data_IF_002544962642
#
_entry.id   IF_002544962642
#
_cell.length_a   1.000
_cell.length_b   1.000
_cell.length_c   1.000
_cell.angle_alpha   90.00
_cell.angle_beta   90.00
_cell.angle_gamma   90.00
#
_symmetry.space_group_name_H-M   'P 1'
#
loop_
_entity.id
_entity.type
_entity.pdbx_description
1 polymer ?
#
# COMPACT_ATOMS: atom_id res chain seq x y z
N UNK A 1 28.90 -24.25 -15.17
CA UNK A 1 28.67 -25.19 -14.30
C UNK A 1 29.52 -26.06 -13.41
N UNK A 2 30.00 -25.56 -12.59
CA UNK A 2 31.48 -26.53 -11.56
C UNK A 2 30.43 -27.98 -11.40
N UNK A 3 31.39 -29.06 -12.47
CA UNK A 3 30.98 -30.47 -11.77
C UNK A 3 30.97 -30.67 -10.36
N UNK A 4 29.67 -30.06 -9.88
CA UNK A 4 29.32 -30.60 -8.13
C UNK A 4 29.73 -32.37 -7.76
N UNK A 5 29.89 -33.22 -8.79
CA UNK A 5 30.47 -34.65 -8.64
C UNK A 5 32.09 -34.78 -8.03
N UNK A 6 32.56 -33.46 -8.64
CA UNK A 6 33.93 -33.18 -7.78
C UNK A 6 34.36 -33.12 -7.00
N UNK A 7 32.83 -32.15 -6.06
CA UNK A 7 33.08 -31.45 -4.93
C UNK A 7 33.09 -32.31 -3.66
N UNK A 8 33.73 -32.26 -2.05
CA UNK A 8 34.26 -33.09 -1.39
C UNK A 8 32.27 -33.14 -0.81
N UNK A 9 31.11 -32.77 -1.18
CA UNK A 9 30.02 -32.84 -0.71
C UNK A 9 29.74 -33.93 -1.70
N UNK A 10 29.89 -33.67 -3.44
CA UNK A 10 29.45 -34.65 -4.05
C UNK A 10 30.34 -36.35 -3.73
N UNK A 11 31.31 -35.98 -3.86
CA UNK A 11 32.15 -37.02 -3.35
C UNK A 11 31.25 -37.90 -2.46
N UNK A 12 31.46 -37.36 -0.78
CA UNK A 12 30.96 -37.64 0.48
C UNK A 12 28.94 -38.49 -0.14
N UNK A 13 28.36 -37.47 -0.97
CA UNK A 13 27.21 -38.00 -1.62
C UNK A 13 27.27 -39.53 -2.06
N UNK A 14 28.14 -39.40 -3.14
CA UNK A 14 28.49 -40.46 -4.02
C UNK A 14 28.81 -42.01 -2.91
N UNK A 15 29.77 -41.79 -2.15
CA UNK A 15 30.10 -42.78 -1.70
C UNK A 15 29.19 -43.40 -0.25
N UNK A 16 28.15 -42.32 -0.16
CA UNK A 16 26.87 -42.87 0.64
C UNK A 16 25.83 -43.80 0.15
N UNK A 17 25.53 -42.86 -0.62
CA UNK A 17 24.43 -43.18 -2.08
C UNK A 17 24.61 -44.20 -3.39
N UNK A 18 25.60 -44.37 -3.77
CA UNK A 18 26.10 -44.68 -4.85
C UNK A 18 25.44 -45.66 -5.43
N UNK A 19 24.79 -46.58 -4.90
CA UNK A 19 23.92 -47.65 -4.95
C UNK A 19 23.00 -47.29 -5.66
N UNK A 20 22.21 -46.67 -5.36
CA UNK A 20 20.74 -45.64 -5.31
C UNK A 20 21.06 -44.32 -6.60
N UNK A 21 21.67 -43.85 -7.01
CA UNK A 21 22.35 -42.76 -7.55
C UNK A 21 22.49 -43.41 -9.15
N UNK A 22 22.89 -44.49 -8.84
CA UNK A 22 22.81 -45.08 -10.62
C UNK A 22 21.53 -45.87 -10.59
N UNK A 23 20.80 -46.30 -9.73
CA UNK A 23 19.55 -47.05 -10.27
C UNK A 23 18.62 -45.81 -10.92
N UNK A 24 17.94 -46.39 -11.97
CA UNK A 24 17.10 -45.83 -13.13
C UNK A 24 16.07 -45.67 -11.99
N UNK A 25 15.10 -44.46 -11.92
CA UNK A 25 13.86 -44.30 -11.65
C UNK A 25 12.92 -45.61 -11.86
N UNK A 26 12.60 -46.04 -11.11
CA UNK A 26 11.81 -47.26 -11.30
C UNK A 26 10.33 -46.64 -11.33
N UNK A 27 9.87 -45.93 -12.61
CA UNK A 27 9.14 -45.50 -13.32
C UNK A 27 8.42 -46.01 -14.54
N UNK A 28 7.97 -47.49 -14.45
CA UNK A 28 7.24 -48.37 -15.53
C UNK A 28 6.46 -47.75 -15.81
N UNK A 29 5.98 -47.92 -17.39
CA UNK A 29 4.44 -47.37 -17.89
C UNK A 29 3.16 -47.58 -17.03
N UNK A 30 3.26 -48.76 -16.35
CA UNK A 30 2.50 -49.16 -15.73
C UNK A 30 2.12 -48.16 -14.41
N UNK A 31 3.28 -47.84 -13.76
CA UNK A 31 3.21 -47.21 -12.72
C UNK A 31 2.50 -46.13 -13.15
N UNK A 32 2.93 -45.38 -14.23
CA UNK A 32 2.52 -44.25 -14.83
C UNK A 32 0.55 -44.35 -14.98
N UNK A 33 0.66 -45.09 -15.53
CA UNK A 33 -0.97 -45.46 -15.26
C UNK A 33 -1.69 -46.18 -14.76
N UNK A 34 -1.17 -46.15 -13.19
CA UNK A 34 -2.20 -46.30 -12.18
C UNK A 34 -1.69 -44.91 -11.06
N UNK A 35 -0.30 -44.44 -11.56
CA UNK A 35 0.15 -43.08 -10.78
C UNK A 35 0.07 -41.62 -11.72
N UNK A 36 -0.63 -41.50 -12.43
CA UNK A 36 -0.55 -40.61 -13.50
C UNK A 36 0.41 -38.97 -12.68
N UNK A 37 0.97 -38.20 -13.69
CA UNK A 37 2.19 -36.67 -13.13
C UNK A 37 0.96 -36.53 -12.46
N UNK A 38 0.99 -36.07 -11.41
CA UNK A 38 0.12 -34.35 -11.31
C UNK A 38 0.80 -33.58 -12.40
N UNK A 39 -0.68 -32.79 -12.89
CA UNK A 39 -0.67 -31.76 -13.67
C UNK A 39 0.34 -30.66 -13.25
N UNK A 40 1.17 -29.50 -14.45
CA UNK A 40 1.90 -28.06 -13.78
C UNK A 40 0.82 -27.18 -13.06
N UNK A 41 -0.60 -27.55 -13.32
CA UNK A 41 -1.38 -26.88 -12.50
C UNK A 41 -1.86 -26.99 -11.32
N UNK A 42 -2.22 -28.13 -11.41
CA UNK A 42 -2.18 -28.75 -9.64
C UNK A 42 -1.05 -28.95 -8.94
N UNK A 43 0.51 -28.83 -9.28
CA UNK A 43 1.33 -28.36 -8.49
C UNK A 43 1.79 -27.06 -7.95
N UNK A 44 1.53 -26.55 -9.21
CA UNK A 44 1.14 -24.86 -8.67
C UNK A 44 0.21 -24.33 -7.59
N UNK A 45 -1.06 -25.23 -7.48
CA UNK A 45 -1.69 -24.73 -6.50
C UNK A 45 -1.19 -25.67 -4.97
N UNK A 46 -0.14 -26.17 -5.14
CA UNK A 46 0.09 -26.97 -3.84
C UNK A 46 1.46 -26.17 -2.74
N UNK A 47 1.84 -24.86 -3.77
CA UNK A 47 2.30 -23.97 -3.38
C UNK A 47 1.84 -22.87 -3.24
N UNK A 48 0.24 -22.60 -3.91
CA UNK A 48 -0.19 -21.29 -3.49
C UNK A 48 -0.63 -21.36 -1.60
N UNK A 49 -0.58 -20.02 -1.52
CA UNK A 49 -0.71 -19.72 0.11
C UNK A 49 -2.21 -20.52 0.22
N UNK A 50 -1.91 -21.40 1.26
CA UNK A 50 -3.04 -21.90 1.68
C UNK A 50 -3.37 -21.38 2.46
N UNK A 51 -4.68 -20.51 2.67
CA UNK A 51 -5.43 -19.54 3.51
C UNK A 51 -6.20 -20.65 4.48
N UNK A 52 -5.75 -21.21 5.60
CA UNK A 52 -6.89 -22.57 6.06
C UNK A 52 -7.31 -22.33 7.10
N UNK A 53 -7.40 -20.81 7.53
CA UNK A 53 -8.05 -19.95 8.39
C UNK A 53 -9.08 -18.84 8.28
N UNK A 54 -10.15 -19.11 8.51
CA UNK A 54 -11.31 -17.97 8.73
C UNK A 54 -10.77 -16.38 9.10
N UNK A 55 -10.44 -15.34 8.23
CA UNK A 55 -10.07 -14.26 9.19
C UNK A 55 -8.79 -13.65 8.64
N UNK A 56 -7.77 -15.23 8.50
CA UNK A 56 -6.84 -14.98 8.36
C UNK A 56 -5.80 -13.31 7.43
N UNK A 57 -6.78 -13.48 6.06
CA UNK A 57 -6.73 -11.99 5.12
C UNK A 57 -7.18 -10.66 6.26
N UNK A 58 -8.18 -11.05 6.92
CA UNK A 58 -8.68 -9.81 7.25
C UNK A 58 -7.56 -9.52 8.34
N UNK A 59 -7.14 -10.63 8.72
CA UNK A 59 -5.82 -10.05 10.05
C UNK A 59 -4.39 -9.37 9.20
N UNK A 60 -4.27 -9.69 8.39
CA UNK A 60 -3.08 -9.10 7.73
C UNK A 60 -3.71 -8.20 7.04
N UNK A 61 -5.08 -7.85 6.69
CA UNK A 61 -5.42 -6.34 6.04
C UNK A 61 -4.78 -5.38 7.37
N UNK A 62 -5.42 -5.92 8.53
CA UNK A 62 -5.72 -4.95 9.89
C UNK A 62 -4.26 -4.52 10.32
N UNK A 63 -2.97 -5.35 10.22
CA UNK A 63 -2.01 -5.68 10.71
C UNK A 63 -1.18 -4.58 9.71
N UNK A 64 -1.53 -5.11 8.50
CA UNK A 64 -0.53 -3.99 7.21
C UNK A 64 -1.23 -2.36 7.48
N UNK A 65 -2.82 -2.59 8.05
CA UNK A 65 -3.52 -0.83 8.41
C UNK A 65 -2.52 -0.18 9.73
N UNK A 66 -2.03 -1.07 10.42
CA UNK A 66 -1.85 -1.20 11.59
C UNK A 66 -0.08 -0.25 11.58
N UNK A 67 0.42 -0.91 10.64
CA UNK A 67 2.44 -0.16 10.06
C UNK A 67 2.16 0.35 9.50
N UNK A 68 0.74 0.83 8.57
CA UNK A 68 0.92 1.98 7.38
C UNK A 68 0.64 3.39 8.55
N UNK A 69 0.21 3.91 9.97
CA UNK A 69 -0.20 4.44 10.41
C UNK A 69 0.91 5.20 10.91
N UNK A 70 0.76 6.39 10.43
CA UNK A 70 1.84 7.94 10.66
C UNK A 70 0.84 8.72 11.76
N UNK A 71 1.97 9.32 12.66
CA UNK A 71 1.47 10.19 13.52
C UNK A 71 0.80 11.66 12.44
N UNK A 72 0.04 12.56 13.26
CA UNK A 72 0.04 13.66 12.20
C UNK A 72 0.81 14.82 12.62
N UNK A 73 1.27 15.08 11.72
CA UNK A 73 2.37 16.58 11.09
C UNK A 73 1.57 17.71 11.20
N UNK A 74 1.68 18.28 11.80
CA UNK A 74 1.72 19.71 12.45
C UNK A 74 2.15 20.23 11.23
N UNK A 75 1.38 21.11 10.51
CA UNK A 75 1.99 22.50 9.46
C UNK A 75 2.76 23.36 10.15
N UNK A 76 3.60 23.90 9.31
CA UNK A 76 4.29 25.11 9.73
C UNK A 76 3.20 26.52 9.93
N UNK A 77 3.56 27.81 10.23
CA UNK A 77 2.38 28.72 10.04
C UNK A 77 2.54 29.06 8.17
N UNK A 78 3.58 29.18 7.47
CA UNK A 78 3.70 29.43 6.14
C UNK A 78 3.03 28.37 5.30
N UNK A 79 3.09 27.10 5.83
CA UNK A 79 1.99 25.68 5.15
C UNK A 79 1.01 25.82 5.20
N UNK A 80 0.48 26.27 6.98
CA UNK A 80 -0.85 27.10 6.98
C UNK A 80 -1.65 28.37 6.27
N UNK A 81 -0.48 28.88 5.99
CA UNK A 81 -1.32 30.08 5.55
C UNK A 81 -1.16 30.31 3.82
N UNK A 82 -0.14 29.25 2.89
CA UNK A 82 -0.69 28.82 2.01
C UNK A 82 -1.75 28.09 1.34
N UNK A 83 -1.76 27.00 2.37
CA UNK A 83 -2.91 26.25 1.98
C UNK A 83 -4.63 26.82 2.59
N UNK A 84 -4.67 28.17 3.18
CA UNK A 84 -5.22 29.18 3.39
C UNK A 84 -5.87 29.70 2.18
N UNK A 85 -4.75 30.32 1.52
CA UNK A 85 -4.97 31.38 0.55
C UNK A 85 -5.42 30.24 -0.69
N UNK A 86 -5.22 28.69 -0.98
CA UNK A 86 -5.25 28.26 -1.63
C UNK A 86 -6.95 27.56 -1.45
N UNK A 87 -7.44 27.82 -0.33
CA UNK A 87 -8.86 27.51 0.16
C UNK A 87 -9.59 28.34 -0.09
N UNK A 88 -8.89 29.96 -0.17
CA UNK A 88 -10.00 30.98 -0.46
C UNK A 88 -9.87 31.20 -1.70
N UNK A 89 -9.41 30.34 -2.70
CA UNK A 89 -9.43 30.25 -4.53
C UNK A 89 -10.33 29.15 -4.41
N UNK A 90 -11.02 28.29 -3.60
CA UNK A 90 -11.87 27.48 -4.24
C UNK A 90 -13.07 27.66 -3.83
N UNK A 91 -13.91 27.77 -5.09
CA UNK A 91 -15.14 28.04 -5.38
C UNK A 91 -16.08 26.82 -5.66
N UNK A 92 -17.26 26.56 -5.40
CA UNK A 92 -18.66 25.90 -5.35
C UNK A 92 -18.73 25.30 -6.88
N UNK A 93 -18.34 23.78 -6.72
CA UNK A 93 -18.74 23.45 -8.24
C UNK A 93 -17.20 23.10 -8.98
N UNK A 94 -15.84 23.85 -8.19
CA UNK A 94 -14.63 23.33 -8.72
C UNK A 94 -14.02 22.07 -8.18
N UNK A 95 -13.65 21.09 -9.37
CA UNK A 95 -12.89 19.87 -9.00
C UNK A 95 -11.77 20.07 -8.13
N UNK A 96 -11.54 19.86 -7.54
CA UNK A 96 -9.85 19.63 -6.59
C UNK A 96 -9.68 18.72 -6.13
N UNK A 97 -8.09 17.97 -5.52
CA UNK A 97 -7.84 17.15 -5.08
C UNK A 97 -7.07 17.97 -3.33
N UNK A 98 -7.86 16.98 -2.51
CA UNK A 98 -7.53 17.38 -1.14
C UNK A 98 -7.07 16.45 -0.25
N UNK A 99 -5.57 16.57 0.09
CA UNK A 99 -4.95 15.64 0.82
C UNK A 99 -5.15 15.62 2.33
N UNK A 100 -5.59 15.03 2.93
CA UNK A 100 -6.26 15.44 5.10
C UNK A 100 -5.79 13.66 5.36
N UNK A 101 -5.61 14.25 6.95
CA UNK A 101 -5.25 12.98 7.72
C UNK A 101 -6.57 12.91 8.21
N UNK A 102 -6.68 11.18 8.33
CA UNK A 102 -7.89 10.65 9.15
C UNK A 102 -7.07 9.74 10.08
N UNK A 103 -7.66 10.56 11.32
CA UNK A 103 -7.40 9.63 12.14
C UNK A 103 -8.04 8.15 12.79
N UNK A 104 -7.47 7.24 13.24
CA UNK A 104 -7.71 6.44 13.35
C UNK A 104 -8.54 5.89 14.56
N UNK A 105 -9.90 6.14 14.46
CA UNK A 105 -10.93 6.14 16.05
C UNK A 105 -10.61 4.88 16.61
N UNK A 106 -10.81 3.49 15.90
CA UNK A 106 -10.56 2.41 16.81
C UNK A 106 -9.22 2.14 17.82
N UNK A 107 -8.45 3.08 17.41
CA UNK A 107 -7.40 2.55 18.23
C UNK A 107 -6.79 4.25 18.71
N UNK A 108 -7.00 5.23 19.35
CA UNK A 108 -6.68 6.50 19.63
C UNK A 108 -5.77 6.52 20.30
N UNK A 109 -4.67 7.19 20.00
CA UNK A 109 -3.22 7.18 20.57
C UNK A 109 -2.91 8.85 20.58
N UNK A 110 -2.10 8.93 21.35
CA UNK A 110 -1.63 10.86 21.61
C UNK A 110 0.03 10.04 21.78
N UNK A 111 0.45 11.33 20.56
CA UNK A 111 -0.15 12.05 19.01
C UNK A 111 -0.87 11.20 18.56
N UNK A 112 -2.19 11.74 17.86
CA UNK A 112 -2.78 11.06 16.89
C UNK A 112 -2.27 10.37 16.33
N UNK A 113 -2.67 8.87 15.55
CA UNK A 113 -2.48 8.26 14.85
C UNK A 113 -3.23 8.44 13.18
N UNK A 114 -3.05 7.72 12.27
CA UNK A 114 -4.00 7.91 11.50
C UNK A 114 -3.18 7.26 10.14
N UNK A 115 -3.96 8.03 9.16
CA UNK A 115 -3.31 7.85 7.56
C UNK A 115 -3.66 8.91 6.55
N UNK A 116 -3.23 9.42 5.60
CA UNK A 116 -2.95 10.49 5.05
C UNK A 116 -4.22 9.65 3.79
N UNK A 117 -5.06 10.46 3.30
CA UNK A 117 -6.35 10.18 2.20
C UNK A 117 -6.00 11.13 1.43
N UNK A 118 -5.98 10.69 -0.30
CA UNK A 118 -5.75 11.99 -1.27
C UNK A 118 -7.12 11.42 -1.78
N UNK A 119 -8.85 12.52 -1.85
CA UNK A 119 -9.58 12.56 -2.11
C UNK A 119 -9.58 13.71 -3.26
N UNK A 120 -9.91 13.22 -4.75
CA UNK A 120 -10.32 14.22 -5.77
C UNK A 120 -11.82 14.28 -6.17
N UNK A 121 -12.15 15.41 -6.24
CA UNK A 121 -14.11 15.12 -6.39
C UNK A 121 -14.47 17.13 -6.87
N UNK A 122 -15.33 17.30 -6.47
CA UNK A 122 -16.24 18.90 -6.17
C UNK A 122 -16.43 19.30 -5.23
N UNK A 123 -16.38 20.43 -5.36
CA UNK A 123 -15.96 21.10 -3.65
C UNK A 123 -17.71 21.29 -3.71
N UNK A 124 -18.39 20.93 -2.68
CA UNK A 124 -19.77 21.17 -3.07
C UNK A 124 -19.88 22.09 -2.14
N UNK A 125 -19.09 22.73 -0.71
CA UNK A 125 -19.34 23.42 0.17
C UNK A 125 -18.30 23.77 0.94
N UNK A 126 -18.03 25.08 1.21
CA UNK A 126 -16.63 25.37 1.97
C UNK A 126 -17.42 26.20 3.04
N UNK A 127 -17.12 25.97 4.24
CA UNK A 127 -18.04 26.42 5.50
C UNK A 127 -17.09 27.18 6.13
N UNK A 128 -16.10 28.60 6.27
CA UNK A 128 -15.63 28.86 7.28
C UNK A 128 -16.16 29.12 8.94
N UNK A 129 -17.20 29.07 8.84
CA UNK A 129 -17.67 28.83 10.39
C UNK A 129 -17.49 27.70 11.26
N UNK A 130 -17.75 26.96 10.58
CA UNK A 130 -17.40 25.52 11.27
C UNK A 130 -15.98 24.84 10.63
N UNK A 131 -15.28 25.96 9.32
CA UNK A 131 -14.07 25.19 9.31
C UNK A 131 -13.78 23.64 8.50
N UNK A 132 -14.60 23.47 8.10
CA UNK A 132 -15.09 22.32 6.57
C UNK A 132 -15.37 22.53 5.62
N UNK A 133 -14.66 22.05 4.53
CA UNK A 133 -14.53 21.39 3.30
C UNK A 133 -15.46 20.02 2.77
N UNK A 134 -16.05 20.15 2.08
CA UNK A 134 -16.86 19.17 1.85
C UNK A 134 -16.44 18.80 0.04
N UNK A 135 -16.39 18.05 -0.20
CA UNK A 135 -15.57 17.32 -1.74
C UNK A 135 -16.72 16.02 -2.05
N UNK A 136 -17.99 16.19 -2.92
CA UNK A 136 -18.71 14.90 -2.95
C UNK A 136 -19.62 14.49 -1.25
N UNK A 137 -19.69 13.60 -1.14
CA UNK A 137 -19.82 12.92 0.16
C UNK A 137 -19.11 13.10 1.69
N UNK A 138 -18.02 13.43 1.12
CA UNK A 138 -16.77 13.84 2.32
C UNK A 138 -16.67 15.35 2.78
N UNK A 139 -16.88 15.50 4.33
CA UNK A 139 -16.61 16.35 5.04
C UNK A 139 -15.40 16.54 5.81
N UNK A 140 -14.53 17.08 5.22
CA UNK A 140 -13.29 17.15 6.00
C UNK A 140 -13.00 18.36 6.52
N UNK A 141 -12.64 18.56 8.12
CA UNK A 141 -11.92 19.35 9.05
C UNK A 141 -10.75 20.36 8.08
N UNK A 142 -10.75 21.47 7.95
CA UNK A 142 -9.63 22.34 7.71
C UNK A 142 -7.98 21.53 8.50
N UNK A 143 -8.25 21.56 9.84
CA UNK A 143 -7.12 20.98 10.41
C UNK A 143 -7.23 19.98 10.45
N UNK A 144 -7.52 19.29 9.65
CA UNK A 144 -7.25 17.79 8.97
C UNK A 144 -6.44 17.45 7.62
N UNK A 145 -6.22 19.34 6.60
CA UNK A 145 -6.09 18.96 5.89
C UNK A 145 -4.69 19.58 5.36
N UNK A 146 -3.57 18.79 4.81
CA UNK A 146 -3.29 19.05 4.42
C UNK A 146 -2.48 19.59 2.92
N UNK A 147 -3.40 19.82 2.12
CA UNK A 147 -2.98 20.12 0.85
C UNK A 147 -4.31 19.93 0.08
N UNK A 148 -4.30 21.46 -1.00
CA UNK A 148 -5.66 21.69 -1.14
C UNK A 148 -4.80 21.87 -3.18
N UNK A 149 -5.11 21.11 -4.25
CA UNK A 149 -4.35 21.59 -5.70
C UNK A 149 -6.32 21.26 -6.55
N UNK A 150 -5.99 22.24 -7.48
CA UNK A 150 -7.26 21.81 -8.52
C UNK A 150 -6.79 23.09 -9.62
N UNK A 151 -7.76 23.03 -10.66
CA UNK A 151 -7.58 23.24 -12.21
C UNK A 151 -8.39 25.13 -11.77
N UNK A 152 -6.67 25.71 -11.75
CA UNK A 152 -7.27 26.97 -11.25
C UNK A 152 -6.44 27.86 -10.20
N UNK A 153 -6.31 26.80 -9.22
CA UNK A 153 -5.45 27.35 -7.87
C UNK A 153 -3.93 27.83 -8.18
N UNK A 154 -3.94 28.59 -7.33
CA UNK A 154 -2.32 29.23 -8.12
C UNK A 154 -1.79 29.66 -6.12
N UNK A 155 -0.45 29.23 -6.18
CA UNK A 155 0.51 29.58 -5.21
C UNK A 155 0.53 31.15 -5.60
N UNK A 156 0.17 31.99 -4.11
CA UNK A 156 0.01 33.47 -4.41
C UNK A 156 1.37 33.91 -4.67
N UNK A 157 2.52 33.38 -3.83
CA UNK A 157 3.82 33.83 -4.20
C UNK A 157 4.51 33.44 -5.73
N UNK A 158 4.01 32.24 -6.74
CA UNK A 158 4.49 32.79 -7.87
C UNK A 158 3.50 33.61 -8.61
N UNK A 159 2.39 33.94 -8.33
CA UNK A 159 1.94 35.08 -9.06
C UNK A 159 2.00 36.85 -8.24
N UNK A 160 2.98 36.57 -7.37
CA UNK A 160 3.35 37.97 -7.23
C UNK A 160 5.06 38.23 -7.90
N UNK A 161 5.47 37.07 -8.47
CA UNK A 161 6.89 37.25 -8.74
C UNK A 161 7.98 37.37 -7.48
N UNK A 162 7.42 37.03 -6.54
CA UNK A 162 8.35 37.12 -5.04
C UNK A 162 9.01 36.08 -5.22
N UNK A 163 9.18 34.53 -6.24
CA UNK A 163 10.30 33.78 -5.51
C UNK A 163 11.51 33.58 -6.08
N UNK A 164 11.76 34.64 -7.28
CA UNK A 164 13.27 34.36 -8.40
C UNK A 164 14.27 35.42 -7.89
N UNK A 165 15.08 35.25 -6.69
CA UNK A 165 16.49 35.77 -6.77
C UNK A 165 17.84 34.48 -6.37
#
# INVERSE_FOLDING_TARGET
MENYKNSKIGQETAQKYGDILEMERPQTEESLRKHPRMTLQNRAKIFSPFSPLRGYDEQLAAEKQRTERVTKRILTEEEMSALSDRLMQVTKGMTITVRYFKEDTAHPEIPAVGNYITLTGKADRIDPVFRTLQVGETVVPFEDLVEVNGEGIMDIDVYLGIGEE
#
